data_IF_106203291861
#
_entry.id   IF_106203291861
#
_cell.length_a   1.000
_cell.length_b   1.000
_cell.length_c   1.000
_cell.angle_alpha   90.00
_cell.angle_beta   90.00
_cell.angle_gamma   90.00
#
_symmetry.space_group_name_H-M   'P 1'
#
loop_
_entity.id
_entity.type
_entity.pdbx_description
1 polymer ?
#
# COMPACT_ATOMS: atom_id res chain seq x y z
N UNK A 1 -1.90 -13.59 -2.87
CA UNK A 1 -1.20 -14.19 -4.24
C UNK A 1 -1.35 -15.84 -3.13
N UNK A 2 -1.96 -16.71 -3.33
CA UNK A 2 -1.86 -17.99 -3.09
C UNK A 2 -0.41 -18.42 -3.65
N UNK A 3 0.37 -19.48 -3.24
CA UNK A 3 1.28 -19.88 -3.66
C UNK A 3 1.20 -21.73 -3.55
N UNK A 4 1.83 -22.32 -4.39
CA UNK A 4 2.21 -23.50 -3.35
C UNK A 4 3.52 -23.40 -2.35
N UNK A 5 3.27 -24.14 -1.53
CA UNK A 5 3.90 -24.50 -0.66
C UNK A 5 6.27 -24.45 -0.72
N UNK A 6 6.54 -23.73 -0.43
CA UNK A 6 7.94 -23.35 -0.39
C UNK A 6 8.48 -22.85 0.91
N UNK A 7 9.32 -24.39 1.49
CA UNK A 7 10.29 -24.01 2.99
C UNK A 7 11.18 -23.72 2.34
N UNK A 8 12.42 -22.96 2.92
CA UNK A 8 13.44 -22.42 2.36
C UNK A 8 14.23 -22.74 4.27
N UNK A 9 15.96 -23.19 3.69
CA UNK A 9 17.20 -23.26 4.71
C UNK A 9 17.96 -23.00 4.01
N UNK A 10 18.64 -22.21 5.28
CA UNK A 10 20.40 -21.33 4.81
C UNK A 10 21.60 -23.39 5.33
N UNK A 11 22.20 -23.17 4.40
CA UNK A 11 23.40 -23.79 4.46
C UNK A 11 24.50 -23.42 4.61
N UNK A 12 25.09 -24.51 5.39
CA UNK A 12 26.68 -24.02 5.50
C UNK A 12 27.95 -24.90 5.47
N UNK A 13 29.10 -24.50 4.81
CA UNK A 13 29.85 -25.19 4.91
C UNK A 13 30.19 -26.15 5.42
N UNK A 14 30.75 -25.91 6.71
CA UNK A 14 31.25 -26.78 7.76
C UNK A 14 30.51 -26.52 9.11
N UNK A 15 30.34 -27.02 9.71
CA UNK A 15 29.76 -26.97 11.32
C UNK A 15 30.89 -27.16 12.33
N UNK A 16 32.30 -27.04 11.85
CA UNK A 16 33.38 -27.22 13.07
C UNK A 16 33.33 -26.22 14.42
N UNK A 17 32.60 -26.45 15.47
CA UNK A 17 33.01 -25.85 16.43
C UNK A 17 34.13 -25.20 16.68
N UNK A 18 34.41 -23.73 16.84
CA UNK A 18 35.43 -23.10 16.65
C UNK A 18 36.03 -23.79 18.03
N UNK A 19 37.49 -23.66 17.90
CA UNK A 19 38.65 -24.46 18.62
C UNK A 19 38.62 -23.52 20.49
N UNK A 20 38.11 -22.20 20.42
CA UNK A 20 37.82 -21.48 21.10
C UNK A 20 36.64 -22.32 22.08
N UNK A 21 35.21 -22.68 21.12
CA UNK A 21 34.33 -22.71 21.66
C UNK A 21 34.23 -24.60 22.39
N UNK A 22 35.30 -25.34 21.77
CA UNK A 22 35.59 -26.55 21.73
C UNK A 22 36.29 -26.66 23.49
N UNK A 23 37.21 -25.34 23.14
CA UNK A 23 38.27 -25.37 24.51
C UNK A 23 37.13 -25.28 25.88
N UNK A 24 36.46 -24.44 25.62
CA UNK A 24 35.27 -23.38 26.44
C UNK A 24 34.10 -25.20 27.14
N UNK A 25 34.05 -25.52 26.04
CA UNK A 25 33.16 -26.70 26.21
C UNK A 25 33.99 -27.94 27.25
N UNK A 26 35.07 -28.04 27.17
CA UNK A 26 35.94 -28.59 27.39
C UNK A 26 36.00 -28.38 29.17
N UNK A 27 36.02 -26.93 29.05
CA UNK A 27 36.92 -26.55 30.86
C UNK A 27 35.29 -26.76 31.28
N UNK A 28 34.11 -26.38 30.91
CA UNK A 28 32.57 -26.40 31.51
C UNK A 28 32.11 -27.73 31.69
N UNK A 29 32.62 -29.19 31.58
CA UNK A 29 32.17 -30.20 31.39
C UNK A 29 30.91 -30.00 30.83
N UNK A 30 31.05 -29.25 29.79
CA UNK A 30 29.94 -30.00 29.23
C UNK A 30 30.01 -30.90 27.62
N UNK A 31 29.20 -31.89 27.31
CA UNK A 31 29.31 -32.66 26.01
C UNK A 31 29.64 -31.52 24.89
N UNK A 32 30.19 -31.66 24.00
CA UNK A 32 30.72 -31.11 22.45
C UNK A 32 29.21 -31.35 21.55
N UNK A 33 28.38 -30.08 21.76
CA UNK A 33 27.29 -29.96 21.07
C UNK A 33 27.23 -30.32 19.64
N UNK A 34 26.43 -31.26 19.68
CA UNK A 34 26.45 -32.36 18.27
C UNK A 34 26.55 -31.33 16.74
N UNK A 35 27.52 -32.05 16.01
CA UNK A 35 27.68 -31.89 14.53
C UNK A 35 26.70 -31.08 14.21
N UNK A 36 26.81 -29.44 13.51
CA UNK A 36 26.06 -28.94 13.19
C UNK A 36 25.08 -29.53 12.02
N UNK A 37 23.39 -29.51 12.39
CA UNK A 37 22.97 -30.54 11.35
C UNK A 37 22.69 -30.04 9.96
N UNK A 38 23.28 -28.29 10.16
CA UNK A 38 22.42 -27.73 8.84
C UNK A 38 23.94 -27.28 7.70
N UNK A 39 25.00 -28.34 7.80
CA UNK A 39 25.50 -28.31 6.49
C UNK A 39 25.11 -28.46 5.26
N UNK A 40 25.58 -28.50 4.05
CA UNK A 40 25.90 -28.70 3.19
C UNK A 40 25.52 -29.90 2.57
N UNK A 41 26.98 -30.60 3.04
CA UNK A 41 27.63 -32.04 3.50
C UNK A 41 25.97 -32.76 3.69
N UNK A 42 25.51 -32.28 5.14
CA UNK A 42 24.72 -33.23 5.64
C UNK A 42 22.99 -33.02 5.01
N UNK A 43 23.15 -31.88 4.26
CA UNK A 43 21.41 -31.81 3.82
C UNK A 43 21.52 -33.01 2.39
N UNK A 44 22.66 -32.67 1.80
CA UNK A 44 22.54 -33.91 0.34
C UNK A 44 22.76 -35.21 1.22
N UNK A 45 23.23 -35.60 1.68
CA UNK A 45 23.66 -36.79 2.86
C UNK A 45 22.26 -37.30 3.00
N UNK A 46 21.24 -36.60 3.79
CA UNK A 46 19.78 -36.63 4.16
C UNK A 46 18.93 -36.94 2.80
N UNK A 47 19.35 -35.47 1.77
CA UNK A 47 18.47 -36.02 0.83
C UNK A 47 18.50 -37.26 0.15
N UNK A 48 19.97 -37.71 0.12
CA UNK A 48 19.67 -38.80 -0.80
C UNK A 48 19.75 -40.47 -0.19
N UNK A 49 19.36 -40.29 1.07
CA UNK A 49 19.27 -41.21 1.87
C UNK A 49 18.28 -41.82 2.03
N UNK A 50 17.59 -43.64 1.90
CA UNK A 50 17.10 -44.31 1.76
C UNK A 50 16.43 -44.53 3.08
N UNK A 51 17.94 -45.06 3.79
CA UNK A 51 17.21 -45.37 4.79
C UNK A 51 17.00 -44.16 6.44
N UNK A 52 16.64 -43.03 6.08
CA UNK A 52 16.15 -41.99 6.93
C UNK A 52 14.36 -42.70 7.01
N UNK A 53 14.47 -42.47 8.54
CA UNK A 53 12.71 -42.45 9.27
C UNK A 53 11.86 -41.87 8.29
N UNK A 54 11.80 -40.54 7.93
CA UNK A 54 11.14 -39.46 7.31
C UNK A 54 11.22 -40.05 5.36
N UNK A 55 11.95 -40.44 5.11
CA UNK A 55 11.83 -41.26 3.47
C UNK A 55 10.99 -42.98 3.81
N UNK A 56 10.64 -43.35 4.94
CA UNK A 56 9.88 -44.45 4.89
C UNK A 56 8.82 -44.22 3.46
N UNK A 57 8.54 -44.89 2.53
CA UNK A 57 8.04 -45.38 1.55
C UNK A 57 7.88 -44.38 0.95
N UNK A 58 9.51 -43.57 0.67
CA UNK A 58 9.76 -42.07 -0.17
C UNK A 58 10.69 -42.97 -0.81
N UNK A 59 10.18 -42.79 -2.44
CA UNK A 59 10.93 -42.70 -3.46
C UNK A 59 11.84 -41.75 -3.90
N UNK A 60 13.00 -42.04 -3.75
CA UNK A 60 14.39 -40.87 -3.91
C UNK A 60 14.90 -40.83 -5.47
N UNK A 61 14.69 -39.64 -5.94
CA UNK A 61 15.10 -39.22 -7.29
C UNK A 61 16.15 -38.60 -7.15
N UNK A 62 17.24 -38.65 -7.65
CA UNK A 62 18.33 -37.55 -8.01
C UNK A 62 18.55 -37.06 -9.16
N UNK A 63 17.86 -36.05 -9.86
CA UNK A 63 17.89 -35.32 -10.88
C UNK A 63 19.34 -34.76 -11.67
N UNK A 64 20.50 -34.31 -10.64
CA UNK A 64 21.34 -33.13 -11.27
C UNK A 64 22.57 -34.01 -10.71
N UNK A 65 22.81 -34.87 -10.08
CA UNK A 65 23.90 -35.55 -9.57
C UNK A 65 24.31 -34.50 -8.40
N UNK A 66 23.70 -34.30 -7.32
CA UNK A 66 23.81 -33.73 -6.24
C UNK A 66 24.77 -33.71 -5.30
N UNK A 67 25.73 -34.71 -5.80
CA UNK A 67 27.20 -34.91 -4.85
C UNK A 67 28.22 -34.22 -5.76
N UNK A 68 27.88 -33.72 -7.46
CA UNK A 68 28.82 -33.30 -7.96
C UNK A 68 28.42 -31.72 -7.79
N UNK A 69 27.34 -31.16 -7.49
CA UNK A 69 26.87 -29.68 -7.47
C UNK A 69 27.37 -29.70 -6.49
N UNK A 70 27.36 -30.69 -4.94
CA UNK A 70 27.71 -30.07 -3.78
C UNK A 70 29.42 -29.96 -3.84
N UNK A 71 30.19 -30.39 -4.52
CA UNK A 71 31.48 -30.38 -5.18
C UNK A 71 31.55 -28.97 -5.53
N UNK A 72 31.13 -28.60 -6.81
CA UNK A 72 31.21 -27.32 -7.47
C UNK A 72 30.61 -25.96 -6.59
N UNK A 73 29.98 -25.85 -5.71
CA UNK A 73 29.68 -25.43 -4.78
C UNK A 73 30.82 -24.94 -4.09
N UNK A 74 31.46 -25.88 -3.22
CA UNK A 74 32.35 -25.94 -2.12
C UNK A 74 33.72 -25.69 -3.13
N UNK A 75 33.76 -25.82 -4.07
CA UNK A 75 34.84 -24.88 -5.52
C UNK A 75 34.59 -23.38 -5.48
N UNK A 76 33.40 -23.12 -5.90
CA UNK A 76 33.02 -21.66 -5.68
C UNK A 76 33.02 -20.79 -4.53
N UNK A 77 32.96 -21.53 -3.66
CA UNK A 77 33.51 -20.77 -1.94
C UNK A 77 34.91 -21.20 -1.50
N UNK A 78 35.51 -21.39 -2.11
CA UNK A 78 37.07 -21.38 -2.08
C UNK A 78 37.97 -20.39 -2.91
N UNK A 79 36.75 -20.44 -4.45
CA UNK A 79 37.15 -19.30 -5.21
C UNK A 79 37.04 -17.67 -4.65
N UNK A 80 35.75 -17.80 -3.42
CA UNK A 80 35.04 -16.41 -3.25
C UNK A 80 36.10 -15.79 -2.07
N UNK A 81 36.50 -17.38 -1.34
CA UNK A 81 37.12 -17.15 0.43
C UNK A 81 38.65 -16.79 -0.45
N UNK A 82 39.29 -17.09 -1.46
CA UNK A 82 40.61 -16.70 -2.36
C UNK A 82 40.85 -15.45 -2.34
N UNK A 83 39.17 -14.47 -2.84
CA UNK A 83 39.20 -13.66 -3.07
C UNK A 83 39.20 -11.96 -2.32
N UNK A 84 38.23 -12.84 -1.23
CA UNK A 84 38.07 -11.95 -0.02
C UNK A 84 38.43 -11.86 1.20
N UNK A 85 39.65 -13.00 1.01
CA UNK A 85 39.89 -13.47 2.48
C UNK A 85 39.40 -13.97 3.68
N UNK A 86 37.95 -13.79 3.92
CA UNK A 86 37.19 -13.76 4.77
C UNK A 86 35.76 -15.39 4.20
N UNK A 87 35.81 -15.84 4.86
CA UNK A 87 34.52 -16.80 4.38
C UNK A 87 33.36 -16.68 4.66
N UNK A 88 32.12 -16.81 4.01
CA UNK A 88 30.39 -16.83 4.38
C UNK A 88 30.08 -18.06 5.59
N UNK A 89 29.22 -17.74 6.12
CA UNK A 89 28.64 -18.75 6.91
C UNK A 89 27.53 -19.71 6.31
N UNK A 90 26.64 -19.12 5.40
CA UNK A 90 25.97 -19.35 4.50
C UNK A 90 26.36 -19.48 3.18
N UNK A 91 26.01 -20.85 2.52
CA UNK A 91 27.22 -21.25 1.40
C UNK A 91 25.94 -21.50 0.24
N UNK A 92 24.88 -21.94 0.50
CA UNK A 92 23.84 -22.56 -0.16
C UNK A 92 22.53 -22.52 0.44
N UNK A 93 21.65 -22.54 -0.28
CA UNK A 93 20.21 -22.25 0.15
C UNK A 93 19.53 -23.51 -0.89
N UNK A 94 18.63 -24.58 0.02
CA UNK A 94 17.70 -25.34 0.57
C UNK A 94 16.09 -25.11 0.20
N UNK A 95 15.07 -25.61 -0.43
CA UNK A 95 14.30 -25.18 -0.89
C UNK A 95 12.84 -26.08 -1.12
N UNK A 96 12.13 -26.35 -0.20
CA UNK A 96 11.39 -27.85 -0.28
C UNK A 96 9.61 -27.28 -0.90
N UNK A 97 10.05 -27.70 -2.28
CA UNK A 97 8.94 -27.51 -3.32
C UNK A 97 7.92 -28.48 -3.20
N UNK A 98 6.65 -28.52 -2.75
CA UNK A 98 5.55 -29.29 -2.94
C UNK A 98 4.43 -29.34 -3.45
N UNK A 99 3.74 -30.27 -3.65
CA UNK A 99 2.51 -30.37 -4.08
C UNK A 99 1.83 -30.85 -2.88
N UNK A 100 0.39 -30.84 -2.25
CA UNK A 100 -0.63 -31.09 -1.77
C UNK A 100 -0.77 -32.52 -2.05
N UNK A 101 -0.80 -33.38 -0.93
CA UNK A 101 -1.02 -35.22 -1.31
C UNK A 101 -1.98 -35.64 -1.73
N UNK A 102 -2.97 -34.63 -1.59
CA UNK A 102 -4.32 -35.12 -2.72
C UNK A 102 -4.26 -34.80 -3.75
N UNK A 103 -3.00 -33.88 -4.45
CA UNK A 103 -3.18 -33.20 -5.87
C UNK A 103 -2.44 -34.29 -6.54
N UNK A 104 -2.69 -34.15 -8.02
CA UNK A 104 -1.57 -34.85 -9.12
C UNK A 104 -0.01 -34.78 -8.44
N UNK A 105 0.41 -36.12 -8.79
CA UNK A 105 1.99 -36.42 -8.41
C UNK A 105 2.94 -36.40 -9.70
N UNK A 106 3.43 -35.67 -9.75
CA UNK A 106 4.42 -35.10 -11.28
C UNK A 106 5.12 -36.27 -10.98
N UNK A 107 5.38 -36.86 -12.42
CA UNK A 107 6.68 -38.03 -13.01
C UNK A 107 7.94 -37.07 -13.06
N UNK A 108 8.94 -38.26 -12.99
CA UNK A 108 10.61 -37.89 -13.04
C UNK A 108 10.48 -36.95 -14.16
N UNK A 109 9.96 -37.15 -15.61
CA UNK A 109 9.94 -35.83 -16.60
C UNK A 109 9.50 -34.83 -16.27
N UNK A 110 8.25 -34.62 -15.68
CA UNK A 110 7.65 -33.47 -15.27
C UNK A 110 8.64 -32.60 -14.53
N UNK A 111 8.59 -33.53 -13.20
CA UNK A 111 9.61 -32.34 -12.20
C UNK A 111 10.91 -32.28 -12.73
N UNK A 112 11.41 -32.81 -14.00
CA UNK A 112 12.66 -32.37 -14.57
C UNK A 112 12.42 -31.08 -15.43
N UNK A 113 11.04 -31.04 -16.25
CA UNK A 113 10.76 -29.48 -16.65
C UNK A 113 9.87 -28.57 -15.97
N UNK A 114 9.28 -28.87 -14.49
CA UNK A 114 9.04 -28.18 -13.31
C UNK A 114 10.32 -27.39 -12.92
N UNK A 115 11.57 -28.07 -13.15
CA UNK A 115 12.84 -27.65 -12.66
C UNK A 115 13.32 -26.37 -13.02
N UNK A 116 13.37 -27.15 -14.60
CA UNK A 116 14.20 -26.48 -15.62
C UNK A 116 13.42 -24.87 -15.92
N UNK A 117 12.50 -24.85 -15.99
CA UNK A 117 11.41 -23.34 -15.89
C UNK A 117 11.31 -22.70 -14.97
N UNK A 118 11.09 -23.54 -13.92
CA UNK A 118 11.56 -23.04 -12.54
C UNK A 118 12.62 -21.99 -12.30
N UNK A 119 13.82 -22.76 -13.00
CA UNK A 119 15.01 -21.90 -12.58
C UNK A 119 15.34 -20.85 -13.74
N UNK A 120 14.57 -21.25 -14.51
CA UNK A 120 15.13 -19.94 -16.07
C UNK A 120 14.05 -18.81 -15.87
N UNK A 121 12.76 -19.29 -14.98
CA UNK A 121 11.73 -17.92 -15.04
C UNK A 121 12.57 -17.44 -13.13
N UNK A 122 13.29 -17.97 -12.65
CA UNK A 122 13.69 -17.46 -11.29
C UNK A 122 14.93 -16.52 -11.33
N UNK A 123 15.78 -17.26 -12.19
CA UNK A 123 16.56 -16.17 -12.65
C UNK A 123 16.31 -15.22 -13.25
N UNK A 124 15.66 -15.01 -14.16
CA UNK A 124 14.91 -14.04 -15.12
C UNK A 124 14.58 -12.73 -14.20
N UNK A 125 13.87 -13.21 -12.63
CA UNK A 125 12.94 -12.68 -11.82
C UNK A 125 13.95 -12.11 -10.93
N UNK A 126 15.39 -12.69 -10.47
CA UNK A 126 16.08 -11.74 -9.69
C UNK A 126 16.63 -10.86 -10.82
N UNK A 127 17.20 -11.63 -11.64
CA UNK A 127 17.65 -10.05 -12.85
C UNK A 127 16.95 -8.96 -13.13
N UNK A 128 15.68 -9.30 -13.20
CA UNK A 128 14.98 -8.17 -13.40
C UNK A 128 14.75 -6.75 -12.40
N UNK A 129 14.72 -7.65 -10.86
CA UNK A 129 14.77 -7.18 -9.87
C UNK A 129 15.79 -5.99 -9.11
N UNK A 130 16.98 -7.15 -9.57
CA UNK A 130 18.28 -6.46 -9.21
C UNK A 130 18.28 -5.14 -10.27
N UNK A 131 18.35 -5.13 -11.32
CA UNK A 131 17.86 -4.04 -12.36
C UNK A 131 17.71 -3.27 -11.94
N UNK A 132 15.96 -3.18 -11.24
CA UNK A 132 15.13 -2.29 -10.92
C UNK A 132 15.99 -1.75 -9.90
N UNK A 133 16.58 -2.07 -9.15
CA UNK A 133 17.37 -1.58 -7.24
C UNK A 133 18.35 -0.85 -7.72
N UNK A 134 19.09 -1.59 -9.20
CA UNK A 134 20.08 -0.94 -9.66
C UNK A 134 19.61 0.95 -10.25
N UNK A 135 18.86 0.74 -10.82
CA UNK A 135 18.04 2.20 -11.19
C UNK A 135 17.47 3.11 -10.35
N UNK A 136 16.99 2.15 -9.44
CA UNK A 136 16.64 3.36 -7.83
C UNK A 136 17.78 3.54 -7.10
N UNK A 137 18.61 3.34 -7.53
CA UNK A 137 20.01 3.34 -6.49
C UNK A 137 20.89 4.49 -7.56
N UNK A 138 20.80 4.57 -8.47
CA UNK A 138 21.24 5.41 -9.63
C UNK A 138 20.54 6.86 -9.61
N UNK A 139 19.53 6.97 -9.25
CA UNK A 139 18.72 8.00 -9.07
C UNK A 139 18.82 8.78 -7.84
N UNK A 140 19.58 8.29 -6.55
CA UNK A 140 19.80 8.66 -5.37
C UNK A 140 21.46 9.47 -5.46
N UNK A 141 21.08 10.86 -5.27
CA UNK A 141 22.24 11.53 -4.85
C UNK A 141 22.74 11.80 -3.69
N UNK A 142 24.55 10.97 -3.65
CA UNK A 142 24.93 10.50 -2.71
C UNK A 142 25.36 11.55 -1.54
N UNK A 143 25.41 13.10 -2.07
CA UNK A 143 25.61 14.38 -1.30
C UNK A 143 24.38 14.16 -0.16
N UNK A 144 23.33 14.09 -0.75
CA UNK A 144 22.17 14.24 0.94
C UNK A 144 21.46 12.62 0.99
N UNK A 145 23.03 11.57 1.79
CA UNK A 145 23.05 10.90 2.48
C UNK A 145 23.64 10.85 3.87
N UNK A 146 23.44 10.50 4.73
CA UNK A 146 23.57 10.37 5.89
C UNK A 146 24.85 9.72 5.62
N UNK A 147 26.05 9.60 6.73
CA UNK A 147 27.25 8.47 6.75
C UNK A 147 26.67 7.48 6.38
N UNK A 148 26.28 6.98 7.24
CA UNK A 148 25.28 5.47 7.37
C UNK A 148 24.89 5.04 5.93
N UNK A 149 23.51 5.66 5.89
CA UNK A 149 23.12 5.64 4.78
C UNK A 149 24.35 5.39 3.16
N UNK A 150 25.19 7.06 3.43
CA UNK A 150 26.34 6.63 1.76
C UNK A 150 26.92 5.53 2.08
N UNK A 151 27.19 4.50 3.33
CA UNK A 151 27.67 3.10 3.27
C UNK A 151 27.18 2.00 2.94
N UNK A 152 25.76 2.17 3.55
CA UNK A 152 24.64 1.12 2.91
C UNK A 152 25.03 1.51 0.86
N UNK A 153 24.67 2.65 0.45
CA UNK A 153 24.66 2.97 -1.05
C UNK A 153 26.21 2.38 -1.87
N UNK A 154 27.63 2.64 -1.07
CA UNK A 154 28.45 1.52 -1.66
C UNK A 154 28.32 0.25 -1.81
N UNK A 155 27.90 -0.13 -0.66
CA UNK A 155 28.19 -1.66 -0.67
C UNK A 155 26.34 -1.73 -1.45
N UNK A 156 25.30 -1.29 -1.78
CA UNK A 156 24.36 -1.67 -1.83
C UNK A 156 24.95 -1.25 -4.19
N UNK A 157 25.63 -0.45 -4.53
CA UNK A 157 25.89 -0.56 -5.86
C UNK A 157 26.61 -2.15 -6.15
N UNK A 158 27.66 -2.47 -5.52
CA UNK A 158 28.19 -3.75 -6.06
C UNK A 158 27.19 -5.08 -6.11
N UNK A 159 26.09 -4.78 -4.81
CA UNK A 159 25.43 -6.10 -4.77
C UNK A 159 24.48 -5.96 -5.93
N UNK A 160 23.86 -4.84 -6.58
CA UNK A 160 22.73 -4.62 -7.64
C UNK A 160 23.52 -4.98 -8.80
N UNK A 161 24.16 -4.39 -9.01
CA UNK A 161 25.73 -5.16 -10.27
C UNK A 161 25.37 -6.43 -10.51
N UNK A 162 24.85 -7.25 -9.77
CA UNK A 162 24.88 -8.76 -9.95
C UNK A 162 23.88 -9.03 -10.42
N UNK A 163 24.88 -10.19 -11.82
CA UNK A 163 23.82 -11.05 -12.55
C UNK A 163 23.73 -12.39 -12.40
N UNK A 164 22.67 -12.90 -12.57
CA UNK A 164 22.37 -14.56 -12.77
C UNK A 164 22.68 -15.06 -14.14
N UNK A 165 23.54 -15.87 -14.39
CA UNK A 165 23.48 -16.90 -15.49
C UNK A 165 22.91 -18.02 -15.45
N UNK A 166 21.63 -18.79 -16.20
CA UNK A 166 20.90 -19.95 -16.10
C UNK A 166 21.81 -20.95 -16.34
N UNK A 167 22.36 -21.21 -16.84
CA UNK A 167 23.03 -22.15 -17.19
C UNK A 167 24.00 -22.84 -16.18
N UNK A 168 24.89 -21.32 -15.38
CA UNK A 168 25.69 -21.49 -14.25
C UNK A 168 25.45 -21.90 -13.35
N UNK A 169 23.75 -21.18 -12.88
CA UNK A 169 22.64 -21.33 -11.86
C UNK A 169 22.37 -22.85 -11.50
N UNK A 170 22.20 -23.34 -12.68
CA UNK A 170 22.15 -25.22 -13.26
C UNK A 170 22.79 -26.11 -12.38
N UNK A 171 24.51 -25.67 -13.03
CA UNK A 171 25.47 -25.86 -12.24
C UNK A 171 26.07 -26.35 -10.76
N UNK A 172 25.17 -25.09 -10.10
CA UNK A 172 25.44 -24.62 -9.38
C UNK A 172 24.05 -24.69 -7.95
N UNK A 173 23.28 -25.80 -8.67
CA UNK A 173 21.67 -26.09 -8.35
C UNK A 173 21.77 -27.81 -8.59
N UNK A 174 21.04 -28.28 -7.38
CA UNK A 174 20.52 -29.60 -7.86
C UNK A 174 19.15 -29.88 -7.46
N UNK A 175 18.27 -30.93 -7.34
CA UNK A 175 17.16 -31.32 -7.97
C UNK A 175 16.97 -32.52 -7.13
N UNK A 176 16.22 -32.81 -6.16
CA UNK A 176 15.84 -34.23 -5.35
C UNK A 176 14.71 -34.61 -5.29
N UNK A 177 14.14 -35.44 -5.97
CA UNK A 177 12.37 -35.93 -5.66
C UNK A 177 12.89 -36.80 -4.89
N UNK A 178 11.60 -36.36 -3.86
CA UNK A 178 10.92 -37.27 -2.93
C UNK A 178 9.98 -37.68 -2.97
N UNK A 179 9.48 -39.23 -4.05
CA UNK A 179 8.02 -38.85 -4.60
C UNK A 179 7.43 -40.02 -3.42
N UNK A 180 6.26 -39.50 -2.93
CA UNK A 180 5.45 -39.72 -1.93
C UNK A 180 4.43 -40.61 -1.96
N UNK A 181 4.18 -40.83 -3.33
CA UNK A 181 2.60 -41.54 -4.11
C UNK A 181 2.77 -43.09 -3.27
N UNK A 182 3.74 -43.53 -2.97
CA UNK A 182 3.76 -44.59 -1.98
C UNK A 182 2.97 -44.95 -0.43
N UNK A 183 3.18 -43.66 0.21
CA UNK A 183 2.53 -42.92 1.24
C UNK A 183 1.36 -43.52 1.27
N UNK A 184 0.61 -43.96 2.48
CA UNK A 184 -0.71 -43.92 3.03
C UNK A 184 -0.93 -42.68 2.70
N UNK A 185 -1.85 -42.02 2.05
CA UNK A 185 -2.53 -40.47 2.08
C UNK A 185 -3.59 -40.39 3.66
N UNK A 186 -3.32 -40.05 4.13
CA UNK A 186 -4.02 -39.47 5.71
C UNK A 186 -3.91 -37.59 5.18
N UNK A 187 -5.02 -37.26 4.97
CA UNK A 187 -5.49 -35.73 4.93
C UNK A 187 -4.22 -34.85 5.26
N UNK A 188 -3.98 -34.02 5.57
CA UNK A 188 -3.52 -32.96 6.33
C UNK A 188 -2.54 -33.74 6.92
N UNK A 189 -1.40 -35.08 7.23
CA UNK A 189 -0.52 -35.25 7.68
C UNK A 189 0.34 -35.79 6.67
N UNK A 190 0.41 -36.80 5.90
CA UNK A 190 0.61 -37.02 4.62
C UNK A 190 1.69 -35.97 3.92
N UNK A 191 2.98 -36.26 3.67
CA UNK A 191 3.28 -34.74 2.81
C UNK A 191 3.18 -35.89 1.48
N UNK A 192 3.07 -34.80 0.40
CA UNK A 192 3.10 -34.76 -0.84
C UNK A 192 4.19 -34.87 -1.59
N UNK A 193 4.45 -35.37 -2.46
CA UNK A 193 5.91 -35.75 -3.50
C UNK A 193 5.84 -34.19 -3.58
N UNK A 194 7.58 -34.06 -3.12
CA UNK A 194 7.58 -32.62 -3.15
C UNK A 194 9.42 -32.96 -3.92
N UNK A 195 10.12 -31.45 -4.57
CA UNK A 195 10.98 -31.50 -5.22
C UNK A 195 12.45 -30.75 -4.16
N UNK A 196 12.96 -31.04 -3.61
CA UNK A 196 13.92 -30.77 -2.65
C UNK A 196 15.46 -30.12 -4.04
N UNK A 197 15.13 -28.59 -3.95
CA UNK A 197 16.21 -27.85 -4.86
C UNK A 197 17.31 -27.06 -3.60
N UNK A 198 18.39 -27.63 -4.17
CA UNK A 198 19.57 -26.87 -3.07
C UNK A 198 20.06 -26.06 -4.21
N UNK A 199 20.69 -24.87 -3.85
CA UNK A 199 21.27 -24.25 -4.94
C UNK A 199 22.56 -22.71 -4.41
N UNK A 200 23.43 -22.89 -4.56
CA UNK A 200 24.43 -21.68 -4.27
C UNK A 200 24.05 -20.24 -3.77
N UNK A 201 24.76 -19.83 -2.95
CA UNK A 201 24.84 -18.47 -2.63
C UNK A 201 25.69 -17.84 -3.63
N UNK A 202 26.52 -18.40 -3.89
CA UNK A 202 27.88 -18.03 -4.46
C UNK A 202 28.04 -18.19 -6.24
N UNK A 203 28.13 -17.20 -6.47
CA UNK A 203 28.42 -17.32 -8.23
C UNK A 203 29.33 -16.61 -8.59
N UNK A 204 30.35 -16.76 -9.52
CA UNK A 204 31.75 -16.06 -9.54
C UNK A 204 32.36 -15.31 -8.60
N UNK A 205 32.37 -16.43 -7.77
CA UNK A 205 33.35 -16.01 -6.45
C UNK A 205 32.85 -14.75 -5.69
N UNK A 206 31.67 -14.39 -5.90
CA UNK A 206 30.79 -13.17 -5.13
C UNK A 206 29.53 -14.20 -4.53
N UNK A 207 28.96 -13.51 -3.58
CA UNK A 207 27.87 -13.53 -2.60
C UNK A 207 26.56 -12.98 -2.98
N UNK A 208 25.66 -13.94 -3.68
CA UNK A 208 24.51 -13.13 -3.65
C UNK A 208 23.32 -13.36 -2.81
N UNK A 209 23.60 -12.50 -1.97
CA UNK A 209 22.47 -12.74 -0.61
C UNK A 209 20.98 -12.86 -0.95
N UNK A 210 20.69 -12.37 -2.17
CA UNK A 210 19.62 -11.74 -2.67
C UNK A 210 18.61 -12.92 -2.66
N UNK A 211 19.20 -14.32 -3.02
CA UNK A 211 18.32 -15.53 -3.77
C UNK A 211 17.76 -15.97 -2.05
N UNK A 212 18.65 -15.50 -0.85
CA UNK A 212 17.82 -16.11 0.23
C UNK A 212 17.22 -15.30 1.50
N UNK A 213 17.17 -14.04 0.20
CA UNK A 213 15.91 -13.08 0.94
C UNK A 213 14.68 -13.15 0.58
N UNK A 214 14.03 -12.64 1.52
CA UNK A 214 12.45 -12.31 1.26
C UNK A 214 12.02 -12.11 -0.47
N UNK A 215 12.55 -11.12 -1.15
CA UNK A 215 12.88 -10.72 -2.57
C UNK A 215 12.89 -12.20 -3.53
N UNK A 216 13.87 -12.54 -3.11
CA UNK A 216 14.54 -14.10 -3.76
C UNK A 216 13.13 -15.09 -3.50
N UNK A 217 13.01 -15.39 -1.69
CA UNK A 217 12.20 -16.51 -1.74
C UNK A 217 10.67 -16.28 -2.54
N UNK A 218 10.21 -14.87 -2.32
CA UNK A 218 9.13 -14.74 -3.43
C UNK A 218 9.20 -14.64 -5.09
N UNK A 219 9.96 -14.67 -5.39
CA UNK A 219 10.75 -14.83 -7.31
C UNK A 219 10.57 -16.58 -7.01
N UNK A 220 11.29 -17.38 -6.52
CA UNK A 220 11.19 -19.03 -6.28
C UNK A 220 9.75 -19.18 -6.28
N UNK A 221 9.10 -18.92 -5.33
CA UNK A 221 7.45 -19.40 -4.84
C UNK A 221 6.40 -19.40 -6.79
N UNK A 222 6.85 -17.96 -7.03
CA UNK A 222 6.31 -17.43 -7.87
C UNK A 222 6.69 -18.75 -9.30
N UNK A 223 8.30 -18.51 -9.66
CA UNK A 223 8.54 -19.20 -10.53
C UNK A 223 8.30 -20.66 -10.41
N UNK A 224 8.10 -21.68 -9.40
CA UNK A 224 7.83 -22.86 -9.18
C UNK A 224 6.59 -22.76 -9.51
N UNK A 225 5.42 -22.13 -9.33
CA UNK A 225 4.05 -22.08 -8.82
C UNK A 225 3.59 -21.57 -11.00
N UNK A 226 4.23 -20.74 -11.34
CA UNK A 226 4.12 -20.59 -12.36
C UNK A 226 4.60 -21.83 -13.77
N UNK A 227 5.40 -22.68 -13.28
CA UNK A 227 5.91 -24.27 -13.87
C UNK A 227 5.35 -24.73 -13.43
N UNK A 228 4.60 -24.77 -12.56
CA UNK A 228 3.47 -25.72 -12.36
C UNK A 228 2.42 -25.92 -13.24
N UNK A 229 2.23 -24.62 -13.16
CA UNK A 229 0.71 -24.25 -13.99
C UNK A 229 1.16 -24.25 -15.66
N UNK A 230 2.12 -23.87 -15.68
CA UNK A 230 2.24 -24.34 -17.94
C UNK A 230 2.56 -25.51 -17.59
N UNK A 231 3.54 -26.35 -17.05
CA UNK A 231 3.50 -27.83 -17.21
C UNK A 231 2.19 -28.85 -16.93
N UNK A 232 1.47 -28.74 -15.80
CA UNK A 232 0.85 -30.00 -15.14
C UNK A 232 -0.86 -28.79 -15.54
N UNK A 233 -1.00 -27.50 -15.69
CA UNK A 233 -2.13 -27.00 -15.57
C UNK A 233 -2.87 -26.51 -14.70
N UNK A 234 -1.89 -27.01 -13.18
CA UNK A 234 -2.55 -26.78 -11.62
C UNK A 234 -1.90 -25.41 -11.37
N UNK A 235 -3.06 -24.51 -10.88
CA UNK A 235 -3.17 -23.52 -10.51
C UNK A 235 -3.48 -23.19 -9.06
N UNK A 236 -2.44 -22.47 -8.33
CA UNK A 236 -2.47 -22.55 -6.81
C UNK A 236 -3.58 -21.83 -6.55
N UNK A 237 -4.20 -20.87 -7.24
CA UNK A 237 -5.33 -20.35 -6.83
C UNK A 237 -6.88 -20.93 -7.01
N UNK A 238 -6.74 -22.15 -8.09
CA UNK A 238 -7.74 -22.67 -7.90
C UNK A 238 -7.97 -24.09 -6.77
N UNK A 239 -6.95 -24.21 -6.22
CA UNK A 239 -6.59 -25.27 -5.21
C UNK A 239 -7.39 -24.86 -4.11
N UNK A 240 -8.24 -25.49 -3.49
CA UNK A 240 -8.84 -25.77 -2.10
C UNK A 240 -8.45 -26.44 -1.00
N UNK A 241 -7.74 -25.67 -0.16
CA UNK A 241 -7.00 -26.33 0.84
C UNK A 241 -8.17 -27.20 2.27
N UNK A 242 -7.54 -28.19 2.05
CA UNK A 242 -8.28 -29.53 2.90
C UNK A 242 -9.69 -28.89 4.31
N UNK A 243 -8.69 -27.74 5.12
CA UNK A 243 -9.10 -27.13 5.90
C UNK A 243 -10.27 -25.92 5.51
N UNK A 244 -10.50 -25.59 4.24
CA UNK A 244 -12.04 -24.55 3.94
C UNK A 244 -12.73 -25.59 2.84
N UNK A 245 -12.44 -26.60 2.43
CA UNK A 245 -13.57 -27.24 2.24
C UNK A 245 -15.00 -28.53 3.02
N UNK A 246 -16.18 -27.85 2.48
CA UNK A 246 -17.23 -28.47 3.10
C UNK A 246 -17.17 -30.00 3.79
N UNK A 247 -17.72 -30.01 4.88
CA UNK A 247 -17.42 -31.70 5.39
C UNK A 247 -17.72 -32.35 4.79
N UNK A 248 -19.23 -32.43 3.80
CA UNK A 248 -19.52 -33.27 2.74
C UNK A 248 -18.46 -33.37 1.69
N UNK A 249 -17.85 -32.68 0.90
CA UNK A 249 -16.80 -32.58 0.12
C UNK A 249 -15.67 -32.86 0.49
N UNK A 250 -15.16 -33.42 1.62
CA UNK A 250 -13.70 -33.19 2.18
C UNK A 250 -12.58 -33.81 0.94
N UNK A 251 -13.59 -35.14 0.39
CA UNK A 251 -12.54 -35.58 -0.68
C UNK A 251 -12.53 -35.19 -2.23
N UNK A 252 -13.49 -34.53 -2.52
CA UNK A 252 -13.99 -34.14 -4.09
C UNK A 252 -13.91 -32.42 -4.14
N UNK A 253 -14.15 -32.40 -5.30
CA UNK A 253 -13.99 -31.32 -5.88
C UNK A 253 -12.77 -29.99 -5.33
N UNK A 254 -11.60 -30.86 -5.06
CA UNK A 254 -10.74 -30.15 -4.29
C UNK A 254 -9.98 -29.07 -4.94
N UNK A 255 -9.70 -28.94 -6.37
CA UNK A 255 -9.27 -28.33 -7.61
C UNK A 255 -10.33 -27.95 -8.54
N UNK A 256 -10.42 -26.07 -8.72
CA UNK A 256 -11.98 -25.84 -9.71
C UNK A 256 -11.42 -25.67 -10.89
N UNK A 257 -9.64 -25.96 -10.90
CA UNK A 257 -9.34 -25.42 -12.71
C UNK A 257 -9.67 -26.77 -13.34
N UNK A 258 -9.45 -25.72 -14.90
CA UNK A 258 -8.27 -26.64 -16.07
C UNK A 258 -6.98 -27.38 -15.20
N UNK A 259 -6.80 -28.83 -16.08
CA UNK A 259 -5.77 -29.17 -16.16
C UNK A 259 -5.22 -30.23 -17.21
N UNK A 260 -4.05 -30.25 -16.97
CA UNK A 260 -3.45 -30.82 -17.91
C UNK A 260 -3.10 -32.44 -17.64
N UNK A 261 -3.47 -32.44 -16.55
CA UNK A 261 -3.38 -33.89 -15.55
C UNK A 261 -4.39 -34.27 -15.05
N UNK A 262 -4.55 -35.66 -15.16
CA UNK A 262 -5.87 -36.43 -14.33
C UNK A 262 -5.75 -36.20 -12.69
N UNK A 263 -7.04 -35.36 -12.13
CA UNK A 263 -6.96 -35.01 -10.79
C UNK A 263 -7.12 -36.22 -10.15
N UNK A 264 -6.66 -36.43 -8.89
CA UNK A 264 -6.11 -37.92 -8.31
C UNK A 264 -7.80 -37.88 -8.05
N UNK A 265 -8.82 -39.34 -7.89
CA UNK A 265 -10.16 -39.32 -7.43
C UNK A 265 -9.88 -40.20 -6.01
N UNK A 266 -9.80 -39.36 -4.74
CA UNK A 266 -10.02 -39.93 -3.88
C UNK A 266 -11.50 -40.35 -2.94
N UNK A 267 -10.85 -41.96 -2.71
CA UNK A 267 -12.08 -43.35 -1.95
C UNK A 267 -12.62 -42.48 -0.53
N UNK A 268 -13.54 -43.07 -0.05
CA UNK A 268 -14.17 -42.96 1.18
C UNK A 268 -13.35 -43.56 2.01
N UNK A 269 -12.40 -44.73 1.85
CA UNK A 269 -11.69 -45.76 2.30
C UNK A 269 -9.95 -45.07 2.45
N UNK A 270 -10.11 -43.96 1.91
CA UNK A 270 -8.63 -43.02 2.41
C UNK A 270 -8.66 -43.22 4.05
N UNK A 271 -7.45 -43.43 4.30
CA UNK A 271 -7.46 -43.27 5.85
C UNK A 271 -7.28 -41.46 6.14
N UNK A 272 -8.53 -40.76 6.54
CA UNK A 272 -8.90 -39.47 7.17
C UNK A 272 -7.51 -39.71 8.41
N UNK A 273 -7.77 -38.33 9.04
CA UNK A 273 -7.16 -37.59 10.10
C UNK A 273 -9.01 -37.80 10.59
N UNK A 274 -9.19 -38.56 11.13
CA UNK A 274 -10.67 -38.37 12.44
C UNK A 274 -9.40 -37.73 12.99
N UNK A 275 -9.64 -36.84 13.13
CA UNK A 275 -9.20 -35.81 14.79
C UNK A 275 -10.74 -36.88 15.88
N UNK A 276 -9.82 -37.69 16.36
CA UNK A 276 -10.34 -38.10 17.64
C UNK A 276 -10.51 -37.09 18.02
N UNK A 277 -11.53 -35.82 18.20
CA UNK A 277 -11.59 -34.90 19.38
C UNK A 277 -11.63 -35.66 20.41
N UNK A 278 -10.41 -36.35 21.29
CA UNK A 278 -10.16 -36.79 22.19
C UNK A 278 -10.55 -35.50 23.81
N UNK A 279 -11.75 -35.27 23.54
CA UNK A 279 -11.80 -34.63 24.84
C UNK A 279 -11.60 -35.55 25.87
N UNK A 280 -9.98 -35.14 26.05
CA UNK A 280 -9.20 -35.37 27.13
C UNK A 280 -8.96 -33.93 27.65
N UNK A 281 -9.38 -33.63 28.67
CA UNK A 281 -9.35 -32.40 29.82
C UNK A 281 -8.02 -32.77 30.63
N UNK A 282 -6.75 -32.93 30.14
CA UNK A 282 -5.80 -33.08 30.55
C UNK A 282 -4.71 -32.40 30.31
N UNK A 283 -4.31 -31.54 30.42
CA UNK A 283 -3.19 -30.34 30.00
C UNK A 283 -2.02 -30.50 29.80
N UNK A 284 -2.21 -31.26 28.35
CA UNK A 284 -0.82 -31.38 28.04
C UNK A 284 0.24 -30.54 28.51
N UNK A 285 1.02 -30.56 28.63
CA UNK A 285 2.31 -29.80 28.92
C UNK A 285 3.05 -29.39 27.39
N UNK A 286 2.21 -28.38 27.06
CA UNK A 286 2.50 -27.73 25.67
C UNK A 286 4.12 -27.28 25.40
N UNK A 287 5.23 -27.94 24.64
CA UNK A 287 6.00 -27.47 24.69
C UNK A 287 6.18 -25.61 24.34
N UNK A 288 7.10 -25.17 25.30
CA UNK A 288 7.56 -23.74 25.59
C UNK A 288 7.42 -23.05 24.54
N UNK A 289 7.67 -23.46 23.30
CA UNK A 289 7.89 -22.69 22.13
C UNK A 289 6.40 -22.59 21.11
N UNK A 290 5.16 -23.59 21.17
CA UNK A 290 3.74 -23.32 21.35
C UNK A 290 3.08 -22.60 22.00
N UNK A 291 3.09 -21.94 22.98
CA UNK A 291 3.26 -21.01 23.95
C UNK A 291 4.01 -19.45 23.32
N UNK A 292 4.82 -19.75 23.07
CA UNK A 292 6.17 -18.31 22.45
C UNK A 292 5.02 -18.17 21.26
N UNK A 293 5.25 -19.19 20.24
CA UNK A 293 3.96 -18.87 18.86
C UNK A 293 2.62 -18.80 19.10
N UNK A 294 1.95 -18.82 20.06
CA UNK A 294 0.73 -18.65 20.45
C UNK A 294 0.56 -16.86 21.22
N UNK A 295 1.52 -16.86 21.81
CA UNK A 295 1.69 -15.55 22.38
C UNK A 295 2.11 -14.38 21.67
N UNK A 296 3.18 -14.88 20.97
CA UNK A 296 3.59 -14.16 19.36
C UNK A 296 2.85 -13.87 18.27
N UNK A 297 1.56 -14.62 18.20
CA UNK A 297 0.65 -14.87 17.26
C UNK A 297 -0.40 -13.24 17.86
N UNK A 298 -0.68 -14.10 19.23
CA UNK A 298 -1.71 -13.04 20.11
C UNK A 298 -1.09 -11.54 19.62
N UNK A 299 0.19 -11.14 20.41
CA UNK A 299 1.13 -10.19 20.48
C UNK A 299 1.39 -9.54 18.72
N UNK A 300 0.84 -10.34 17.89
CA UNK A 300 0.78 -9.87 16.74
C UNK A 300 -0.64 -9.34 16.47
N UNK A 301 -1.49 -10.20 16.51
CA UNK A 301 -2.68 -9.83 16.15
C UNK A 301 -3.29 -9.04 17.13
N UNK A 302 -2.95 -8.13 18.31
CA UNK A 302 -2.82 -6.64 19.05
C UNK A 302 -1.88 -5.81 18.45
N UNK A 303 -0.94 -6.09 17.53
CA UNK A 303 0.20 -4.78 17.02
C UNK A 303 -0.72 -4.32 16.08
N UNK A 304 -1.67 -5.39 14.85
CA UNK A 304 -2.03 -5.44 13.71
C UNK A 304 -3.62 -4.13 14.12
N UNK A 305 -4.11 -4.90 15.46
CA UNK A 305 -5.22 -4.02 16.11
C UNK A 305 -4.85 -2.82 16.44
N UNK A 306 -3.82 -2.60 16.78
CA UNK A 306 -3.25 -0.78 17.30
C UNK A 306 -2.75 -0.58 15.91
N UNK A 307 -2.20 -1.12 15.50
CA UNK A 307 -1.99 0.33 13.57
C UNK A 307 -3.07 -0.09 12.82
N UNK A 308 -4.25 -0.82 12.95
CA UNK A 308 -5.53 -0.11 12.85
C UNK A 308 -6.25 0.95 12.89
N UNK A 309 -6.06 0.89 14.86
CA UNK A 309 -6.62 2.09 15.05
C UNK A 309 -5.92 3.48 14.83
N UNK A 310 -4.29 3.23 15.37
CA UNK A 310 -3.91 4.50 14.43
C UNK A 310 -3.59 4.82 13.35
N UNK A 311 -4.30 4.08 12.31
CA UNK A 311 -4.31 4.40 10.97
C UNK A 311 -5.65 5.52 10.90
N UNK A 312 -6.90 4.61 11.69
CA UNK A 312 -7.68 5.32 11.55
C UNK A 312 -7.74 6.77 12.32
N UNK A 313 -6.74 6.66 13.57
CA UNK A 313 -6.47 8.17 14.32
C UNK A 313 -6.12 8.94 13.22
N UNK A 314 -5.27 8.34 12.70
CA UNK A 314 -4.46 9.47 11.48
C UNK A 314 -5.04 10.01 10.40
N UNK A 315 -6.17 9.23 10.11
CA UNK A 315 -7.44 9.43 9.18
C UNK A 315 -8.20 10.27 10.01
N UNK A 316 -8.83 10.12 10.93
CA UNK A 316 -8.96 11.63 11.83
C UNK A 316 -8.81 12.68 11.80
N UNK A 317 -7.18 12.50 12.05
CA UNK A 317 -6.83 13.70 12.11
C UNK A 317 -7.08 14.57 10.88
N UNK A 318 -6.89 13.73 9.91
CA UNK A 318 -6.54 14.41 8.27
C UNK A 318 -8.07 15.16 7.64
N UNK A 319 -8.90 14.29 8.31
CA UNK A 319 -10.49 15.41 8.32
C UNK A 319 -10.52 16.35 8.84
N UNK A 320 -10.02 16.51 10.52
CA UNK A 320 -10.11 17.42 10.88
C UNK A 320 -9.48 18.80 10.77
N UNK A 321 -8.26 18.36 9.55
CA UNK A 321 -7.17 19.78 9.37
C UNK A 321 -7.80 20.16 7.92
N UNK A 322 -8.45 19.21 6.98
CA UNK A 322 -9.67 19.39 5.96
C UNK A 322 -10.90 20.24 6.56
N UNK A 323 -11.25 20.26 7.44
CA UNK A 323 -12.47 20.32 8.01
C UNK A 323 -11.99 21.97 8.71
N UNK A 324 -10.77 22.47 9.05
CA UNK A 324 -10.05 23.45 9.79
C UNK A 324 -10.24 24.43 8.37
N UNK A 325 -9.16 23.89 7.59
CA UNK A 325 -9.16 24.33 6.04
C UNK A 325 -10.03 25.54 5.40
N UNK A 326 -11.02 24.56 5.35
CA UNK A 326 -12.67 24.98 4.82
C UNK A 326 -13.48 26.15 5.42
N UNK A 327 -13.36 25.72 7.07
CA UNK A 327 -13.90 26.88 7.82
C UNK A 327 -13.07 28.18 7.66
N UNK A 328 -11.67 28.51 7.80
CA UNK A 328 -11.03 29.40 7.68
C UNK A 328 -11.33 30.18 6.40
N UNK A 329 -11.14 29.59 5.20
CA UNK A 329 -11.56 29.63 4.00
C UNK A 329 -13.12 30.42 3.79
N UNK A 330 -14.08 29.89 4.70
CA UNK A 330 -15.35 30.23 4.88
C UNK A 330 -15.30 31.66 5.73
N UNK A 331 -14.52 31.68 6.80
CA UNK A 331 -14.58 32.67 7.71
C UNK A 331 -14.15 33.99 6.33
N UNK A 332 -13.43 33.86 5.82
CA UNK A 332 -12.37 35.25 4.79
C UNK A 332 -13.88 35.44 4.10
N UNK A 333 -14.32 34.45 3.54
CA UNK A 333 -15.36 35.23 2.67
C UNK A 333 -16.50 35.84 3.79
N UNK A 334 -16.65 35.27 4.41
CA UNK A 334 -17.81 36.28 5.87
C UNK A 334 -16.99 37.41 6.08
N UNK A 335 -15.73 37.80 6.28
CA UNK A 335 -15.32 38.95 6.68
C UNK A 335 -15.32 39.76 5.28
N UNK A 336 -14.94 39.29 3.90
CA UNK A 336 -15.08 39.83 2.69
C UNK A 336 -16.39 40.85 2.59
N UNK A 337 -17.15 39.94 2.78
CA UNK A 337 -18.75 39.74 2.86
C UNK A 337 -19.03 41.44 3.96
N UNK A 338 -18.87 41.15 4.78
CA UNK A 338 -19.08 42.07 6.02
C UNK A 338 -18.40 43.57 5.45
N UNK A 339 -17.37 43.85 5.13
CA UNK A 339 -16.64 44.66 4.63
C UNK A 339 -17.42 45.25 3.44
N UNK A 340 -17.77 44.62 2.53
CA UNK A 340 -18.28 45.12 1.39
C UNK A 340 -19.81 45.28 1.65
N UNK A 341 -20.44 45.06 2.53
CA UNK A 341 -21.77 45.36 3.46
C UNK A 341 -21.31 46.93 4.25
N UNK A 342 -20.24 46.99 5.30
CA UNK A 342 -20.65 48.40 5.71
C UNK A 342 -20.04 49.76 4.55
N UNK A 343 -19.35 49.10 3.49
CA UNK A 343 -18.68 50.31 2.48
C UNK A 343 -20.45 50.64 1.63
N UNK A 344 -21.35 49.70 1.29
CA UNK A 344 -22.56 49.59 0.93
C UNK A 344 -23.26 50.43 1.94
N UNK A 345 -23.28 50.77 3.28
CA UNK A 345 -24.04 51.09 3.87
C UNK A 345 -23.41 52.89 3.93
N UNK A 346 -22.21 52.91 4.36
CA UNK A 346 -21.36 54.26 4.08
C UNK A 346 -22.01 55.14 2.61
N UNK A 347 -22.07 54.29 1.31
CA UNK A 347 -22.10 54.60 -0.01
C UNK A 347 -23.86 55.25 0.16
N UNK A 348 -24.59 54.86 0.81
CA UNK A 348 -25.58 55.03 1.01
C UNK A 348 -26.35 56.11 2.02
N UNK A 349 -25.62 56.27 3.34
CA UNK A 349 -25.70 57.21 3.89
C UNK A 349 -24.82 58.75 2.99
N UNK A 350 -23.47 58.33 2.37
CA UNK A 350 -23.41 59.48 1.28
C UNK A 350 -24.66 59.96 0.56
N UNK A 351 -25.10 58.86 0.25
CA UNK A 351 -26.10 59.52 -1.29
C UNK A 351 -27.31 60.03 -0.50
N UNK A 352 -27.85 59.63 0.58
CA UNK A 352 -29.06 60.21 1.78
C UNK A 352 -28.47 61.74 2.11
N UNK A 353 -27.51 61.90 2.35
CA UNK A 353 -27.18 63.08 2.55
C UNK A 353 -27.19 64.37 1.67
N UNK A 354 -26.49 63.40 0.60
CA UNK A 354 -26.47 64.49 -1.05
C UNK A 354 -27.80 64.80 -1.47
N UNK A 355 -29.03 63.55 -1.34
CA UNK A 355 -30.44 63.69 -1.64
C UNK A 355 -30.68 64.87 -0.65
N UNK A 356 -30.59 65.14 0.61
CA UNK A 356 -31.38 65.90 1.87
C UNK A 356 -30.50 67.16 1.57
N UNK A 357 -29.20 67.59 0.97
CA UNK A 357 -28.73 68.89 0.54
C UNK A 357 -29.49 69.12 -0.71
N UNK A 358 -29.62 68.42 -1.65
CA UNK A 358 -30.43 68.83 -3.00
C UNK A 358 -31.77 69.27 -2.55
N UNK A 359 -32.44 68.29 -1.60
CA UNK A 359 -33.59 68.82 -1.59
C UNK A 359 -34.33 70.26 -1.05
N UNK A 360 -33.00 70.32 0.36
CA UNK A 360 -32.70 71.68 0.88
C UNK A 360 -32.69 72.71 -0.31
N UNK A 361 -31.75 72.48 -1.30
CA UNK A 361 -31.40 73.78 -2.19
C UNK A 361 -32.66 73.94 -3.23
N UNK A 362 -33.29 72.70 -3.40
CA UNK A 362 -34.72 73.28 -4.41
C UNK A 362 -35.46 73.71 -3.08
N UNK A 363 -35.90 73.43 -2.07
CA UNK A 363 -36.56 74.39 -1.20
C UNK A 363 -36.45 76.30 -1.11
N UNK A 364 -34.99 75.98 -0.80
CA UNK A 364 -34.35 77.57 -0.76
C UNK A 364 -34.43 78.30 -2.07
N UNK A 365 -34.45 77.81 -3.04
CA UNK A 365 -34.57 78.25 -4.40
C UNK A 365 -35.62 78.55 -4.67
N UNK A 366 -36.87 77.59 -4.32
CA UNK A 366 -38.46 78.54 -3.94
C UNK A 366 -38.73 79.09 -3.67
N UNK A 367 -37.94 80.13 -2.67
CA UNK A 367 -38.67 81.42 -1.81
C UNK A 367 -37.63 81.74 -2.65
N UNK A 368 -37.70 82.62 -3.61
CA UNK A 368 -36.84 83.52 -4.59
C UNK A 368 -37.64 83.17 -5.77
N UNK A 369 -38.39 84.51 -5.69
CA UNK A 369 -39.80 84.14 -6.78
C UNK A 369 -38.85 84.42 -8.37
N UNK A 370 -38.00 83.64 -8.84
CA UNK A 370 -37.64 84.04 -9.81
C UNK A 370 -37.44 82.40 -10.98
N UNK A 371 -37.94 82.85 -12.05
CA UNK A 371 -38.58 81.79 -13.14
C UNK A 371 -37.08 81.45 -14.13
N UNK A 372 -36.41 79.72 -13.29
CA UNK A 372 -35.25 79.96 -14.24
C UNK A 372 -35.58 78.30 -14.61
N UNK A 373 -35.70 77.87 -15.82
CA UNK A 373 -35.71 76.81 -16.38
C UNK A 373 -34.54 76.27 -15.93
N UNK A 374 -34.56 75.41 -14.29
CA UNK A 374 -33.55 74.54 -14.15
C UNK A 374 -33.75 73.37 -14.55
N UNK A 375 -33.31 73.02 -16.13
CA UNK A 375 -33.85 72.13 -17.05
C UNK A 375 -32.65 71.22 -17.32
N UNK A 376 -31.38 71.97 -17.53
CA UNK A 376 -29.99 70.81 -17.66
C UNK A 376 -28.68 71.65 -17.00
N UNK A 377 -28.63 72.04 -15.69
CA UNK A 377 -27.61 71.91 -15.19
C UNK A 377 -27.26 71.74 -13.96
N UNK A 378 -27.99 71.14 -12.98
CA UNK A 378 -28.19 70.58 -11.67
C UNK A 378 -28.37 69.31 -11.58
N UNK A 379 -27.72 68.53 -12.03
CA UNK A 379 -26.79 66.86 -11.75
C UNK A 379 -25.33 67.66 -12.44
N UNK A 380 -24.56 67.75 -10.95
CA UNK A 380 -23.15 68.62 -11.40
C UNK A 380 -22.36 66.85 -11.79
N UNK A 381 -22.17 67.35 -13.31
CA UNK A 381 -20.60 66.39 -14.06
C UNK A 381 -20.35 65.28 -12.92
N UNK A 382 -19.71 66.52 -12.11
CA UNK A 382 -18.77 66.17 -10.77
C UNK A 382 -19.36 64.55 -9.71
N UNK A 383 -21.08 65.41 -9.45
CA UNK A 383 -21.30 64.23 -8.90
C UNK A 383 -21.24 63.11 -9.08
N UNK A 384 -22.04 63.45 -10.80
CA UNK A 384 -22.63 62.13 -11.23
C UNK A 384 -21.51 61.22 -11.98
N UNK A 385 -20.19 61.60 -12.14
CA UNK A 385 -18.44 60.98 -12.38
C UNK A 385 -18.47 60.31 -10.85
N UNK A 386 -18.32 61.19 -9.98
CA UNK A 386 -17.42 60.61 -8.43
C UNK A 386 -18.94 59.45 -8.72
N UNK A 387 -20.09 59.47 -8.37
CA UNK A 387 -21.00 58.41 -8.52
C UNK A 387 -20.79 57.20 -9.19
N UNK A 388 -20.39 57.38 -10.57
CA UNK A 388 -19.74 56.63 -11.68
C UNK A 388 -18.60 55.89 -11.33
N UNK A 389 -17.72 56.36 -11.11
CA UNK A 389 -16.72 56.11 -10.69
C UNK A 389 -16.30 55.23 -9.33
N UNK A 390 -17.37 55.48 -7.98
CA UNK A 390 -17.30 54.73 -7.14
C UNK A 390 -17.60 53.68 -7.33
N UNK A 391 -18.73 53.73 -8.39
CA UNK A 391 -19.83 52.35 -8.49
C UNK A 391 -18.80 51.52 -9.78
N UNK A 392 -17.81 51.89 -10.55
CA UNK A 392 -17.11 51.08 -11.34
C UNK A 392 -15.66 50.80 -10.88
N UNK A 393 -15.21 51.17 -9.58
CA UNK A 393 -14.22 50.89 -8.92
C UNK A 393 -14.46 49.69 -7.91
N UNK A 394 -15.46 49.89 -7.34
CA UNK A 394 -16.44 48.22 -6.54
C UNK A 394 -16.93 47.36 -7.57
N UNK A 395 -16.50 46.16 -6.94
CA UNK A 395 -17.02 44.69 -7.77
C UNK A 395 -18.54 44.66 -7.70
N UNK A 396 -19.23 45.72 -7.51
CA UNK A 396 -20.41 45.33 -6.92
C UNK A 396 -21.72 45.31 -7.96
N UNK A 397 -21.63 44.56 -9.01
CA UNK A 397 -22.63 44.09 -10.24
C UNK A 397 -24.16 44.12 -9.30
N UNK A 398 -24.67 44.77 -8.68
CA UNK A 398 -25.82 44.53 -7.85
C UNK A 398 -27.19 44.77 -8.96
N UNK A 399 -28.23 44.07 -8.82
CA UNK A 399 -29.24 44.42 -9.55
C UNK A 399 -30.31 45.55 -8.52
N UNK A 400 -29.90 45.95 -7.40
CA UNK A 400 -30.53 46.59 -7.25
C UNK A 400 -30.17 48.16 -7.11
N UNK A 401 -29.48 48.82 -7.50
CA UNK A 401 -28.71 50.06 -8.02
C UNK A 401 -29.04 50.33 -9.13
N UNK A 402 -29.38 49.46 -10.25
CA UNK A 402 -29.89 49.53 -11.71
C UNK A 402 -31.17 50.11 -11.07
N UNK A 403 -32.06 49.15 -10.95
CA UNK A 403 -33.82 49.74 -10.17
C UNK A 403 -33.52 50.49 -9.58
N UNK A 404 -32.73 51.09 -8.67
CA UNK A 404 -32.70 52.16 -8.23
C UNK A 404 -32.90 53.42 -8.80
N UNK A 405 -31.33 53.68 -10.01
CA UNK A 405 -31.33 54.48 -10.69
C UNK A 405 -32.76 54.55 -11.36
N UNK A 406 -33.32 53.54 -12.42
CA UNK A 406 -34.00 53.12 -13.07
C UNK A 406 -36.06 54.00 -12.52
N UNK A 407 -35.69 53.81 -11.17
CA UNK A 407 -36.49 54.28 -10.58
C UNK A 407 -37.19 55.49 -10.31
N UNK A 408 -35.21 56.07 -9.56
CA UNK A 408 -35.12 57.79 -9.46
C UNK A 408 -35.39 58.13 -10.54
N UNK A 409 -34.49 58.22 -11.64
CA UNK A 409 -34.85 58.38 -13.00
C UNK A 409 -36.77 58.63 -13.55
N UNK A 410 -37.72 57.77 -13.13
CA UNK A 410 -38.70 57.54 -13.26
C UNK A 410 -39.80 58.59 -12.37
N UNK A 411 -38.84 58.63 -10.88
CA UNK A 411 -39.77 59.61 -10.10
C UNK A 411 -39.57 61.03 -10.32
N UNK A 412 -38.32 61.44 -11.10
CA UNK A 412 -37.54 62.74 -11.70
C UNK A 412 -38.32 62.95 -12.71
N UNK A 413 -38.81 62.20 -13.83
CA UNK A 413 -39.42 62.59 -14.75
C UNK A 413 -40.90 62.85 -14.38
N UNK A 414 -41.29 61.88 -13.69
CA UNK A 414 -42.36 62.46 -12.68
C UNK A 414 -42.87 63.89 -12.44
N UNK A 415 -42.19 63.65 -11.63
CA UNK A 415 -42.39 65.44 -11.04
C UNK A 415 -41.96 66.36 -11.89
N UNK A 416 -40.62 66.32 -13.06
CA UNK A 416 -40.42 67.31 -13.87
C UNK A 416 -41.98 67.60 -14.74
N UNK A 417 -42.40 66.37 -14.98
CA UNK A 417 -43.42 66.63 -15.83
C UNK A 417 -45.26 67.31 -15.89
N UNK A 418 -45.15 67.00 -14.61
CA UNK A 418 -45.83 67.38 -13.75
C UNK A 418 -46.23 68.81 -13.08
N UNK A 419 -47.13 69.95 -13.25
CA UNK A 419 -47.29 71.18 -12.48
C UNK A 419 -48.02 70.94 -11.38
N UNK A 420 -48.42 70.16 -10.82
CA UNK A 420 -48.68 70.21 -8.92
C UNK A 420 -47.53 69.35 -8.38
N UNK A 421 -47.35 70.31 -6.89
CA UNK A 421 -47.01 69.98 -6.05
C UNK A 421 -47.03 68.58 -5.03
N UNK A 422 -46.49 68.07 -4.98
CA UNK A 422 -46.25 66.44 -4.23
C UNK A 422 -45.03 66.36 -3.27
N UNK A 423 -44.56 67.13 -2.76
CA UNK A 423 -43.18 67.02 -2.06
C UNK A 423 -43.92 66.24 -0.99
N UNK A 424 -45.37 66.27 -0.06
CA UNK A 424 -45.54 65.35 0.95
C UNK A 424 -45.54 64.01 0.72
N UNK A 425 -46.34 64.10 -0.90
CA UNK A 425 -46.51 62.58 -1.23
C UNK A 425 -45.23 61.23 -1.16
N UNK A 426 -44.59 62.23 -1.88
CA UNK A 426 -43.36 61.89 -1.98
C UNK A 426 -42.16 61.67 -0.51
N UNK A 427 -42.42 62.43 0.50
CA UNK A 427 -41.97 62.26 1.85
C UNK A 427 -42.43 61.00 2.24
N UNK A 428 -43.64 60.88 2.17
CA UNK A 428 -44.58 59.83 2.89
C UNK A 428 -44.22 58.38 2.48
N UNK A 429 -43.74 58.20 0.57
CA UNK A 429 -43.29 57.12 -0.06
C UNK A 429 -41.99 56.74 0.03
N UNK A 430 -41.34 57.77 0.92
CA UNK A 430 -39.95 57.67 1.19
C UNK A 430 -39.47 56.87 2.48
N UNK A 431 -40.16 57.59 3.65
CA UNK A 431 -40.57 56.65 4.99
C UNK A 431 -41.08 55.44 4.42
N UNK A 432 -42.36 55.20 3.35
CA UNK A 432 -42.55 53.62 4.15
C UNK A 432 -41.32 53.00 3.02
N UNK A 433 -40.64 53.20 2.10
CA UNK A 433 -39.68 52.23 1.10
C UNK A 433 -38.67 51.92 2.81
N UNK A 434 -38.12 53.06 3.30
CA UNK A 434 -37.43 52.40 4.35
C UNK A 434 -37.64 51.50 5.37
N UNK A 435 -39.01 51.30 5.88
CA UNK A 435 -39.57 50.43 6.95
C UNK A 435 -39.76 49.06 6.02
N UNK A 436 -40.16 49.25 4.92
CA UNK A 436 -39.89 47.65 4.44
C UNK A 436 -38.88 47.41 4.13
N UNK A 437 -37.43 47.93 3.54
CA UNK A 437 -36.39 47.33 3.55
C UNK A 437 -35.59 47.10 4.63
N UNK A 438 -35.70 47.80 5.93
CA UNK A 438 -35.65 47.24 6.81
C UNK A 438 -36.14 46.17 7.45
N UNK A 439 -37.68 45.76 7.09
CA UNK A 439 -37.97 44.67 7.37
C UNK A 439 -37.36 43.66 6.63
N UNK A 440 -36.90 43.54 5.09
CA UNK A 440 -36.39 42.83 4.58
C UNK A 440 -35.33 42.18 5.04
N UNK A 441 -34.48 42.93 5.41
CA UNK A 441 -33.08 43.16 6.21
C UNK A 441 -33.00 41.90 7.63
N UNK A 442 -34.46 42.32 8.77
CA UNK A 442 -34.39 41.93 9.78
C UNK A 442 -34.41 40.00 9.22
N UNK A 443 -35.40 40.67 8.40
CA UNK A 443 -35.74 39.19 7.95
C UNK A 443 -35.06 37.58 7.57
N UNK A 444 -33.51 38.46 6.47
CA UNK A 444 -33.06 37.83 6.11
C UNK A 444 -31.70 37.24 6.98
N UNK A 445 -31.59 38.29 8.25
CA UNK A 445 -30.74 37.88 8.83
C UNK A 445 -31.14 36.57 10.22
N UNK A 446 -32.37 36.97 10.16
CA UNK A 446 -33.19 35.58 10.65
C UNK A 446 -32.98 34.31 10.29
N UNK A 447 -32.57 34.09 9.08
CA UNK A 447 -32.32 32.58 8.66
C UNK A 447 -30.85 32.54 8.60
N UNK A 448 -30.19 33.20 8.95
CA UNK A 448 -28.61 32.64 9.61
C UNK A 448 -27.86 32.12 10.10
N UNK A 449 -28.97 32.46 11.19
CA UNK A 449 -28.69 31.97 12.80
C UNK A 449 -29.01 31.12 13.17
N UNK A 450 -29.39 30.08 12.29
CA UNK A 450 -30.10 28.85 12.41
C UNK A 450 -29.89 27.48 11.76
N UNK A 451 -28.46 27.99 10.98
CA UNK A 451 -27.74 26.68 10.79
C UNK A 451 -25.88 27.11 11.17
#
# INVERSE_FOLDING_TARGET
MKNWIVEIEQKKRMGNVSERTKRRNKTENKETKKANKNTLENAIKYLLSDKHQNHSNTKIIDLDNARFTRDNIYIEYDNMKKKHGKGVSNIATSFVLSLPSDLYHPTKNEWQDIYNEMIDKFVSAINKDLEKKQLQQENINPNDLNKRQLKEYELNQGRYKQRLNVDYVKKLSTAVIHDDREKPLIVGATSGSHLNVIMSNIFNGEVIKYISQKGGVLAMKNAYSEAVKNRLGLDCEKYIPYDSRPDDNKLKDFYLGESKVDILVLDENTPHKNKIIKKEDEPKNVPLWVHRKEQGIKLQAEKDKIEKEKKAVVGAKEKVVKAKETILTAQSEVNERSASLDAQKELYIEFQEGFIEYVGVLAENRKEDHQYSVGEKFFDTELQANIEEKITNEKVKKPWLLEMKEYLSDLFSKVFKGKENRTDELLEFYNKGIEQDEYKIKRKNKTYLRI
#
